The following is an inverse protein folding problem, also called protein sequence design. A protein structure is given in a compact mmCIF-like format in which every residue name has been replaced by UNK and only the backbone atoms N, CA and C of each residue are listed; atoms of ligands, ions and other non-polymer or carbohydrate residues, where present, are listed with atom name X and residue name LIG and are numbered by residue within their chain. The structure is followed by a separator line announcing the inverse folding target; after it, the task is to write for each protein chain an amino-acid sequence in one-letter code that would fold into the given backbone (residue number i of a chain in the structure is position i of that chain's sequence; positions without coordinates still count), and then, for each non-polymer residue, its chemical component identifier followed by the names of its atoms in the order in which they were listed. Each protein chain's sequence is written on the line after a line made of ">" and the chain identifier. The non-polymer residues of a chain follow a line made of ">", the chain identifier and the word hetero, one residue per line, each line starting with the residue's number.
data_IF_609630340707
#
_entry.id   IF_609630340707
#
_cell.length_a   1.000
_cell.length_b   1.000
_cell.length_c   1.000
_cell.angle_alpha   90.00
_cell.angle_beta   90.00
_cell.angle_gamma   90.00
#
_symmetry.space_group_name_H-M   'P 1'
#
loop_
_entity.id
_entity.type
_entity.pdbx_description
1 polymer ?
#
# COMPACT_ATOMS: atom_id res chain seq x y z
N UNK A 1 -16.81 -33.30 0.93
CA UNK A 1 -15.67 -33.09 1.79
C UNK A 1 -15.27 -31.73 1.06
N UNK A 2 -15.63 -30.31 1.12
CA UNK A 2 -15.00 -29.65 0.26
C UNK A 2 -13.34 -29.66 0.21
N UNK A 3 -12.95 -29.84 -1.31
CA UNK A 3 -11.73 -30.03 -1.73
C UNK A 3 -11.01 -28.35 -1.49
N UNK A 4 -9.68 -27.98 -0.31
CA UNK A 4 -9.37 -27.12 -0.45
C UNK A 4 -8.80 -26.46 -1.70
N UNK A 5 -8.30 -27.31 -2.04
CA UNK A 5 -7.47 -27.04 -3.53
C UNK A 5 -8.44 -26.90 -4.33
N UNK A 6 -9.80 -26.86 -4.66
CA UNK A 6 -10.60 -26.46 -5.40
C UNK A 6 -10.85 -25.23 -5.12
N UNK A 7 -11.10 -24.89 -3.80
CA UNK A 7 -11.43 -23.39 -3.14
C UNK A 7 -10.45 -22.34 -3.73
N UNK A 8 -9.22 -23.04 -3.72
CA UNK A 8 -8.28 -22.10 -4.10
C UNK A 8 -7.97 -21.89 -5.13
N UNK A 9 -8.42 -22.78 -6.28
CA UNK A 9 -8.35 -22.28 -7.58
C UNK A 9 -9.62 -21.23 -8.18
N UNK A 10 -10.78 -21.31 -7.25
CA UNK A 10 -11.73 -20.74 -7.36
C UNK A 10 -11.40 -19.34 -6.92
N UNK A 11 -10.81 -18.85 -5.75
CA UNK A 11 -10.62 -18.08 -5.04
C UNK A 11 -9.42 -17.64 -6.24
N UNK A 12 -8.24 -17.93 -6.74
CA UNK A 12 -7.06 -17.76 -8.08
C UNK A 12 -7.65 -17.49 -9.13
N UNK A 13 -8.70 -18.22 -9.69
CA UNK A 13 -9.54 -17.83 -11.55
C UNK A 13 -10.06 -16.39 -10.69
N UNK A 14 -11.55 -15.93 -9.85
CA UNK A 14 -11.98 -15.29 -10.07
C UNK A 14 -11.31 -14.25 -9.18
N UNK A 15 -11.11 -14.17 -7.93
CA UNK A 15 -10.87 -13.27 -6.50
C UNK A 15 -9.58 -12.91 -7.12
N UNK A 16 -8.53 -13.55 -7.59
CA UNK A 16 -7.00 -12.44 -7.74
C UNK A 16 -7.57 -11.93 -9.51
N UNK A 17 -8.10 -12.50 -10.42
CA UNK A 17 -8.39 -11.59 -11.27
C UNK A 17 -9.23 -10.46 -11.52
N UNK A 18 -10.27 -10.42 -10.05
CA UNK A 18 -10.67 -9.42 -9.69
C UNK A 18 -10.03 -8.19 -9.10
N UNK A 19 -8.82 -8.68 -8.44
CA UNK A 19 -7.85 -7.53 -7.63
C UNK A 19 -7.03 -7.32 -8.90
N UNK A 20 -6.28 -8.13 -9.60
CA UNK A 20 -5.62 -7.46 -10.54
C UNK A 20 -6.51 -6.58 -11.28
N UNK A 21 -7.85 -6.56 -11.97
CA UNK A 21 -8.28 -5.62 -12.57
C UNK A 21 -8.55 -4.13 -11.92
N UNK A 22 -9.28 -4.33 -10.85
CA UNK A 22 -9.82 -3.65 -9.81
C UNK A 22 -8.33 -2.58 -8.88
N UNK A 23 -7.63 -3.47 -8.61
CA UNK A 23 -6.32 -2.93 -8.34
C UNK A 23 -5.71 -1.95 -9.70
N UNK A 24 -5.39 -2.50 -10.38
CA UNK A 24 -4.57 -1.73 -11.38
C UNK A 24 -5.54 -0.59 -12.05
N UNK A 25 -7.04 -0.23 -12.37
CA UNK A 25 -7.78 0.61 -12.11
C UNK A 25 -8.12 1.67 -11.27
N UNK A 26 -8.03 1.42 -9.51
CA UNK A 26 -8.19 2.13 -9.17
C UNK A 26 -6.92 2.66 -8.59
N UNK A 27 -5.31 2.34 -8.92
CA UNK A 27 -4.19 2.83 -8.69
C UNK A 27 -3.81 3.37 -10.07
N UNK A 28 -4.04 3.32 -11.02
CA UNK A 28 -3.93 4.06 -12.27
C UNK A 28 -4.83 5.64 -11.85
N UNK A 29 -5.83 5.83 -11.31
CA UNK A 29 -6.82 6.56 -11.27
C UNK A 29 -6.47 7.66 -9.94
N UNK A 30 -5.66 6.86 -8.57
CA UNK A 30 -4.65 7.12 -7.82
C UNK A 30 -3.58 8.39 -8.58
N UNK A 31 -2.95 7.52 -9.36
CA UNK A 31 -1.31 8.05 -10.31
C UNK A 31 -1.90 9.24 -10.75
N UNK A 32 -3.40 9.53 -11.47
CA UNK A 32 -3.51 10.64 -12.24
C UNK A 32 -3.83 11.39 -11.49
N UNK A 33 -4.64 11.52 -10.25
CA UNK A 33 -5.10 12.72 -9.24
C UNK A 33 -3.71 13.03 -8.83
N UNK A 34 -2.37 12.04 -8.52
CA UNK A 34 -1.69 13.25 -7.62
C UNK A 34 -0.81 13.13 -8.58
N UNK A 35 -0.66 13.00 -9.68
CA UNK A 35 0.47 13.18 -10.70
C UNK A 35 -0.20 14.89 -11.05
N UNK A 36 -1.61 15.60 -11.02
CA UNK A 36 -1.47 16.85 -10.98
C UNK A 36 -0.67 18.21 -10.62
N UNK A 37 -0.64 19.31 -11.77
CA UNK A 37 0.36 19.83 -11.14
C UNK A 37 0.20 20.98 -9.83
N UNK A 38 -1.10 20.70 -9.43
CA UNK A 38 -1.62 21.50 -8.14
C UNK A 38 -1.48 20.68 -6.76
N UNK A 39 -0.75 19.31 -7.21
CA UNK A 39 -0.31 17.98 -6.30
C UNK A 39 0.86 17.93 -5.93
N UNK A 40 1.37 18.40 -7.19
CA UNK A 40 2.88 17.67 -7.57
C UNK A 40 4.07 18.37 -6.34
N UNK A 41 3.26 19.66 -6.33
CA UNK A 41 3.92 20.62 -5.41
C UNK A 41 3.76 20.33 -3.24
N UNK A 42 3.32 19.58 -3.54
CA UNK A 42 2.67 19.09 -2.24
C UNK A 42 3.31 17.76 -1.43
N UNK A 43 4.39 17.58 -0.43
CA UNK A 43 5.33 16.72 -0.59
C UNK A 43 4.57 15.66 0.08
N UNK A 44 3.31 15.73 1.02
CA UNK A 44 2.46 13.86 0.94
C UNK A 44 1.92 13.68 -0.11
N UNK A 45 1.63 14.08 -1.21
CA UNK A 45 1.04 13.85 -2.79
C UNK A 45 2.23 13.23 -3.12
N UNK A 46 3.35 13.64 -3.43
CA UNK A 46 4.06 12.56 -3.53
C UNK A 46 4.80 11.15 -2.62
N UNK A 47 4.74 11.34 -1.14
CA UNK A 47 4.80 9.97 -1.05
C UNK A 47 3.46 9.23 -1.78
N UNK A 48 2.14 9.34 -1.43
CA UNK A 48 1.44 8.91 -1.63
C UNK A 48 1.26 8.66 -3.18
N UNK A 49 1.89 9.52 -4.11
CA UNK A 49 2.26 8.81 -5.80
C UNK A 49 3.15 7.84 -5.72
N UNK A 50 4.17 7.79 -4.98
CA UNK A 50 5.42 6.80 -5.14
C UNK A 50 4.35 5.16 -4.12
N UNK A 51 4.27 5.36 -3.40
CA UNK A 51 2.90 3.84 -3.00
C UNK A 51 2.51 3.81 -4.21
N UNK A 52 1.78 4.71 -4.56
CA UNK A 52 0.79 4.13 -5.97
C UNK A 52 1.24 3.20 -6.87
N UNK A 53 2.73 3.83 -7.12
CA UNK A 53 3.18 3.38 -8.26
C UNK A 53 4.06 1.90 -7.37
N UNK A 54 4.96 1.59 -6.22
CA UNK A 54 4.56 0.52 -5.71
C UNK A 54 3.93 -0.33 -5.56
N UNK A 55 2.71 0.11 -5.38
CA UNK A 55 0.85 -0.73 -5.20
C UNK A 55 0.83 -1.34 -6.97
N UNK A 56 1.17 -0.73 -7.53
CA UNK A 56 1.30 -1.25 -9.25
C UNK A 56 2.15 -2.31 -9.40
N UNK A 57 3.15 -2.22 -9.03
CA UNK A 57 4.44 -3.00 -9.45
C UNK A 57 3.90 -4.19 -8.42
N UNK A 58 3.97 -4.43 -6.93
CA UNK A 58 3.71 -5.01 -6.45
C UNK A 58 2.50 -6.43 -6.44
N UNK A 59 1.62 -5.51 -7.44
CA UNK A 59 -0.02 -6.41 -7.09
C UNK A 59 0.56 -7.30 -8.59
N UNK A 60 1.18 -6.52 -9.98
CA UNK A 60 1.12 -7.18 -11.09
C UNK A 60 2.05 -8.72 -11.25
N UNK A 61 3.34 -8.06 -10.59
CA UNK A 61 4.59 -8.63 -10.54
C UNK A 61 4.07 -10.31 -9.64
N UNK A 62 3.15 -9.91 -8.68
CA UNK A 62 2.66 -10.88 -7.20
C UNK A 62 1.69 -11.47 -8.19
N UNK A 63 0.33 -10.85 -8.61
CA UNK A 63 -0.81 -11.77 -8.70
C UNK A 63 -0.73 -12.30 -10.15
N UNK A 64 0.15 -11.77 -11.09
CA UNK A 64 -0.34 -12.01 -12.19
C UNK A 64 0.70 -13.90 -12.68
N UNK A 65 1.88 -14.28 -12.20
CA UNK A 65 2.10 -15.34 -12.11
C UNK A 65 1.01 -16.15 -11.25
N UNK A 66 0.50 -15.93 -10.39
CA UNK A 66 -0.16 -16.52 -9.63
C UNK A 66 -1.66 -17.23 -9.88
N UNK A 67 -1.81 -16.11 -11.15
CA UNK A 67 -3.01 -16.49 -11.84
C UNK A 67 -3.20 -17.63 -13.18
N UNK A 68 -1.68 -17.18 -13.91
CA UNK A 68 -1.09 -17.66 -14.85
C UNK A 68 -0.60 -19.49 -14.27
N UNK A 69 -0.42 -19.74 -12.96
CA UNK A 69 -0.54 -21.05 -12.34
C UNK A 69 -1.28 -22.08 -12.34
N UNK A 70 -2.29 -21.17 -13.03
CA UNK A 70 -3.90 -22.12 -12.82
C UNK A 70 -3.74 -23.38 -14.21
N UNK A 71 -3.26 -22.52 -15.39
CA UNK A 71 -3.78 -23.47 -16.92
C UNK A 71 -2.19 -23.56 -17.15
N UNK A 72 -0.92 -22.95 -17.06
CA UNK A 72 0.75 -23.20 -17.06
C UNK A 72 1.39 -23.68 -15.95
N UNK A 73 2.47 -24.45 -16.27
CA UNK A 73 3.56 -24.75 -14.94
C UNK A 73 3.54 -23.61 -14.64
N UNK A 74 4.00 -23.97 -12.87
CA UNK A 74 4.25 -22.90 -12.05
C UNK A 74 5.91 -22.24 -12.58
N UNK A 75 6.21 -21.22 -13.55
CA UNK A 75 7.85 -20.91 -13.41
C UNK A 75 8.32 -20.48 -12.02
N UNK A 76 7.33 -20.62 -11.57
CA UNK A 76 8.13 -19.84 -9.67
C UNK A 76 8.93 -21.06 -9.15
N UNK A 77 7.97 -22.26 -9.18
CA UNK A 77 8.80 -23.58 -8.53
C UNK A 77 9.91 -24.10 -9.47
N UNK A 78 9.88 -23.71 -11.01
CA UNK A 78 10.76 -23.98 -11.86
C UNK A 78 12.02 -23.35 -12.20
N UNK A 79 12.25 -21.82 -12.13
CA UNK A 79 13.30 -21.76 -12.31
C UNK A 79 14.00 -20.92 -10.98
N UNK A 80 14.51 -20.70 -10.07
CA UNK A 80 15.01 -20.09 -8.93
C UNK A 80 15.41 -18.93 -9.07
N UNK A 81 15.95 -18.60 -10.50
CA UNK A 81 15.81 -17.03 -10.84
C UNK A 81 14.52 -15.91 -10.66
N UNK A 82 13.22 -16.86 -11.39
CA UNK A 82 12.54 -16.44 -11.01
C UNK A 82 11.95 -16.48 -9.96
N UNK A 83 12.33 -17.36 -9.48
CA UNK A 83 11.30 -17.60 -7.63
C UNK A 83 12.61 -16.44 -6.75
N UNK A 84 13.42 -15.81 -7.11
CA UNK A 84 14.52 -15.02 -6.56
C UNK A 84 14.14 -13.57 -6.70
N UNK A 85 14.01 -13.45 -8.18
CA UNK A 85 13.48 -12.33 -8.76
C UNK A 85 11.72 -10.93 -8.39
N UNK A 86 11.32 -12.50 -8.74
CA UNK A 86 9.83 -12.47 -8.19
C UNK A 86 9.96 -11.62 -6.55
N UNK A 87 10.22 -12.65 -5.53
CA UNK A 87 10.17 -12.58 -4.30
C UNK A 87 11.02 -11.05 -4.05
N UNK A 88 11.83 -10.71 -4.02
CA UNK A 88 12.67 -9.42 -4.12
C UNK A 88 11.94 -8.24 -4.48
N UNK A 89 11.34 -8.16 -6.11
CA UNK A 89 10.58 -6.94 -6.55
C UNK A 89 8.96 -7.02 -5.87
N UNK A 90 8.58 -8.43 -4.95
CA UNK A 90 7.29 -7.92 -4.57
C UNK A 90 7.48 -8.00 -3.03
N UNK A 91 8.49 -8.31 -2.04
CA UNK A 91 8.78 -7.66 -0.71
C UNK A 91 9.78 -6.54 -0.76
N UNK A 92 10.37 -6.09 -1.65
CA UNK A 92 10.66 -4.70 -1.45
C UNK A 92 9.80 -3.81 -1.80
N UNK A 93 9.05 -3.87 -3.10
CA UNK A 93 7.77 -3.00 -3.12
C UNK A 93 6.54 -2.97 -1.64
N UNK A 94 6.37 -3.80 -1.45
CA UNK A 94 5.82 -4.14 -0.46
C UNK A 94 6.25 -3.03 0.82
N UNK A 95 7.67 -3.19 1.07
CA UNK A 95 8.11 -2.47 2.40
C UNK A 95 7.94 -0.97 1.97
N UNK A 96 8.28 -0.60 0.68
CA UNK A 96 8.61 0.90 0.24
C UNK A 96 6.88 1.43 0.23
N UNK A 97 6.32 0.72 -0.26
CA UNK A 97 4.50 0.85 0.08
C UNK A 97 4.26 1.47 1.79
N UNK A 98 4.28 0.14 2.41
CA UNK A 98 3.96 0.90 3.90
C UNK A 98 5.04 2.08 4.71
N UNK A 99 6.58 2.09 4.44
CA UNK A 99 7.03 3.27 4.71
C UNK A 99 6.64 4.61 3.93
N UNK A 100 6.30 4.48 2.75
CA UNK A 100 5.95 5.76 2.33
C UNK A 100 4.26 6.72 2.54
N UNK A 101 3.99 5.51 3.35
CA UNK A 101 2.43 5.70 4.22
C UNK A 101 2.90 5.74 5.18
N UNK A 102 3.63 5.60 5.84
CA UNK A 102 4.31 6.36 7.56
C UNK A 102 4.73 7.65 6.53
N UNK A 103 5.62 7.81 6.07
CA UNK A 103 6.34 8.82 5.52
C UNK A 103 5.07 10.22 5.53
N UNK A 104 4.20 9.66 4.46
CA UNK A 104 3.00 10.58 4.41
C UNK A 104 2.42 10.90 5.41
N UNK A 105 2.10 10.49 6.66
CA UNK A 105 1.88 10.34 7.95
C UNK A 105 2.45 11.55 8.70
N UNK A 106 3.70 11.35 8.38
CA UNK A 106 4.74 12.12 9.42
C UNK A 106 4.87 13.76 8.91
N UNK A 107 5.08 13.64 7.26
CA UNK A 107 5.11 14.61 6.39
C UNK A 107 3.66 15.75 7.15
N UNK A 108 2.62 15.09 7.10
CA UNK A 108 1.23 15.72 7.78
C UNK A 108 1.22 16.56 9.21
N UNK A 109 1.82 15.37 9.96
CA UNK A 109 2.04 15.80 11.73
C UNK A 109 3.10 17.16 11.30
N UNK A 110 4.38 16.82 10.57
CA UNK A 110 4.65 18.05 10.28
C UNK A 110 4.81 19.39 9.98
N UNK A 111 4.10 19.47 8.68
CA UNK A 111 3.06 20.13 8.31
C UNK A 111 2.13 21.09 9.59
N UNK A 112 1.33 20.20 10.26
CA UNK A 112 0.72 20.41 11.41
C UNK A 112 1.12 21.36 12.30
N UNK A 113 2.65 21.07 12.68
CA UNK A 113 2.94 21.63 14.18
C UNK A 113 3.21 22.94 13.83
N UNK A 114 3.00 23.79 15.05
CA UNK A 114 3.52 24.99 15.70
C UNK A 114 4.86 25.37 15.13
N UNK A 115 6.05 23.90 15.53
CA UNK A 115 7.11 24.39 15.79
C UNK A 115 7.91 24.76 13.94
N UNK A 116 8.49 25.35 13.93
CA UNK A 116 9.23 25.82 12.80
C UNK A 116 10.07 25.14 12.06
N UNK A 117 11.00 24.03 13.20
CA UNK A 117 12.13 23.23 12.64
C UNK A 117 10.74 22.28 12.15
N UNK A 118 10.07 21.59 13.01
CA UNK A 118 9.02 20.64 13.07
C UNK A 118 8.69 20.44 11.33
N UNK A 119 8.24 21.99 11.04
CA UNK A 119 7.48 22.36 9.88
C UNK A 119 8.00 22.08 8.57
N UNK A 120 9.64 22.70 8.67
CA UNK A 120 10.42 22.74 7.93
C UNK A 120 10.89 21.34 7.34
N UNK A 121 10.49 20.13 8.17
CA UNK A 121 11.08 19.08 7.47
C UNK A 121 9.40 18.23 6.38
N UNK A 122 8.53 19.34 6.58
CA UNK A 122 7.80 18.78 5.06
C UNK A 122 7.84 19.53 4.14
N UNK A 123 8.64 19.66 3.75
CA UNK A 123 9.17 20.32 2.43
C UNK A 123 9.76 19.22 1.35
N UNK A 124 9.47 20.12 -0.32
CA UNK A 124 9.55 18.48 -1.55
C UNK A 124 10.80 17.91 -1.42
N UNK A 125 11.71 18.91 -1.20
CA UNK A 125 13.05 18.31 -1.49
C UNK A 125 13.85 17.71 -0.46
N UNK A 126 13.04 17.45 0.97
CA UNK A 126 13.21 16.24 1.67
C UNK A 126 12.47 15.09 1.46
N UNK A 127 11.05 15.24 0.92
CA UNK A 127 10.25 14.16 0.37
C UNK A 127 10.98 13.40 -0.56
N UNK A 128 11.43 13.74 -1.57
CA UNK A 128 12.15 13.32 -2.37
C UNK A 128 13.53 12.47 -1.89
N UNK A 129 14.40 13.55 -0.94
CA UNK A 129 15.14 12.98 -0.67
C UNK A 129 14.79 11.42 0.42
N UNK A 130 13.83 11.46 1.35
CA UNK A 130 13.46 10.42 2.10
C UNK A 130 12.85 9.46 1.09
N UNK A 131 12.70 9.40 0.01
CA UNK A 131 11.86 8.34 -0.90
C UNK A 131 13.28 8.17 -1.42
N UNK A 132 13.60 8.59 -1.82
CA UNK A 132 15.43 7.87 -2.44
C UNK A 132 16.21 6.88 -1.19
N UNK A 133 16.42 7.73 -0.28
CA UNK A 133 16.75 6.98 0.84
C UNK A 133 16.45 6.09 1.05
N UNK A 134 14.95 5.73 1.46
CA UNK A 134 14.20 4.51 1.95
C UNK A 134 14.08 3.65 0.85
N UNK A 135 14.17 4.15 -0.46
CA UNK A 135 14.26 3.41 -1.72
C UNK A 135 15.23 2.23 -1.44
N UNK A 136 16.58 3.07 -1.54
CA UNK A 136 17.89 2.10 -1.36
C UNK A 136 17.65 1.54 -0.56
N UNK A 137 17.70 1.48 1.13
CA UNK A 137 17.17 0.78 1.90
C UNK A 137 16.14 -0.51 1.63
N UNK A 138 15.45 -0.61 1.34
CA UNK A 138 14.77 -1.34 0.82
C UNK A 138 14.88 -2.55 -0.24
N UNK A 139 15.76 -1.63 -1.38
CA UNK A 139 16.46 -2.60 -2.37
C UNK A 139 17.31 -3.65 -1.90
N UNK A 140 18.27 -2.93 -1.03
CA UNK A 140 19.56 -3.54 -0.09
C UNK A 140 19.15 -4.57 0.90
N UNK A 141 17.80 -4.29 1.82
CA UNK A 141 17.63 -5.40 2.31
C UNK A 141 16.62 -6.82 1.49
N UNK A 142 15.31 -6.08 0.34
CA UNK A 142 15.24 -7.30 -0.37
C UNK A 142 16.25 -8.15 -0.58
N UNK A 143 17.11 -7.65 -1.61
CA UNK A 143 18.52 -8.40 -1.75
C UNK A 143 19.40 -9.13 -1.14
N UNK A 144 18.93 -9.30 0.47
CA UNK A 144 19.56 -10.26 0.91
C UNK A 144 18.56 -11.21 1.13
N UNK A 145 17.44 -10.85 1.57
CA UNK A 145 16.32 -12.37 1.40
C UNK A 145 16.30 -12.62 0.46
N UNK A 146 16.25 -12.12 -0.99
CA UNK A 146 16.13 -12.78 -1.75
C UNK A 146 17.20 -13.61 -2.03
N UNK A 147 18.34 -13.51 -2.11
CA UNK A 147 19.48 -14.63 -2.33
C UNK A 147 19.31 -15.90 -1.39
N UNK A 148 18.85 -15.63 -0.04
CA UNK A 148 18.78 -17.06 0.92
C UNK A 148 17.87 -17.95 0.45
N UNK A 149 16.70 -17.40 -0.43
CA UNK A 149 15.75 -18.29 -1.07
C UNK A 149 16.24 -19.53 -1.96
N UNK A 150 15.74 -20.45 -1.70
CA UNK A 150 15.83 -21.84 -2.98
C UNK A 150 14.50 -22.26 -3.03
N UNK A 151 14.63 -23.62 -4.29
CA UNK A 151 13.97 -24.42 -4.51
C UNK A 151 13.92 -26.06 -3.64
N UNK A 152 12.87 -26.22 -2.75
CA UNK A 152 13.01 -27.58 -2.39
C UNK A 152 11.23 -28.00 -2.33
N UNK A 153 11.20 -29.39 -3.26
CA UNK A 153 9.77 -30.17 -3.29
C UNK A 153 9.48 -28.87 -4.01
N UNK A 154 9.54 -28.65 -4.81
CA UNK A 154 8.43 -27.46 -5.91
C UNK A 154 8.25 -26.39 -4.86
N UNK A 155 8.65 -25.83 -3.92
CA UNK A 155 8.34 -24.81 -2.88
C UNK A 155 9.26 -23.88 -3.14
N UNK A 156 9.63 -22.83 -3.37
CA UNK A 156 10.09 -21.68 -3.13
C UNK A 156 10.28 -20.91 -1.94
N UNK A 157 11.06 -20.96 -0.92
CA UNK A 157 11.17 -20.84 0.51
C UNK A 157 12.42 -20.06 1.10
N UNK A 158 12.64 -20.03 2.31
CA UNK A 158 13.63 -19.95 3.13
C UNK A 158 13.46 -21.21 3.37
N UNK A 159 14.47 -22.10 3.38
CA UNK A 159 14.71 -23.77 3.83
C UNK A 159 15.38 -23.65 5.09
N UNK A 160 16.23 -23.33 5.93
CA UNK A 160 17.12 -22.87 6.96
C UNK A 160 16.37 -22.22 8.23
N UNK A 161 16.09 -22.90 9.08
CA UNK A 161 15.32 -22.47 10.43
C UNK A 161 16.20 -21.26 10.59
N UNK A 162 17.16 -20.96 11.03
CA UNK A 162 17.99 -19.72 11.58
C UNK A 162 17.39 -18.37 10.53
N UNK A 163 17.49 -18.53 9.81
CA UNK A 163 17.36 -17.71 8.77
C UNK A 163 15.83 -17.20 8.27
N UNK A 164 15.10 -18.37 8.78
CA UNK A 164 13.34 -18.32 8.47
C UNK A 164 12.61 -17.63 10.02
N UNK A 165 14.03 -18.12 11.16
CA UNK A 165 13.19 -16.74 12.08
C UNK A 165 13.68 -15.64 12.29
N UNK A 166 14.83 -15.71 11.51
CA UNK A 166 15.51 -14.22 10.98
C UNK A 166 15.02 -13.87 10.83
N UNK A 167 13.77 -13.92 9.27
CA UNK A 167 12.76 -13.39 8.44
C UNK A 167 11.69 -13.19 8.86
N UNK A 168 11.10 -14.08 10.23
CA UNK A 168 9.58 -13.88 11.02
C UNK A 168 10.01 -12.90 11.27
N UNK A 169 10.58 -12.68 12.62
CA UNK A 169 11.22 -11.64 13.54
C UNK A 169 10.95 -10.36 12.89
N UNK A 170 11.93 -10.29 11.75
CA UNK A 170 11.82 -8.91 10.48
C UNK A 170 10.57 -8.45 9.82
N UNK A 171 9.85 -9.21 9.32
CA UNK A 171 8.69 -9.32 8.45
C UNK A 171 7.54 -9.21 9.91
N UNK A 172 7.81 -9.55 10.88
CA UNK A 172 6.61 -9.50 12.06
C UNK A 172 6.89 -7.86 12.47
N UNK A 173 7.99 -7.31 12.94
CA UNK A 173 8.28 -6.19 13.39
C UNK A 173 8.34 -4.91 12.12
N UNK A 174 8.82 -5.39 10.89
CA UNK A 174 8.37 -3.80 9.23
C UNK A 174 7.14 -4.22 8.58
N UNK A 175 6.75 -5.42 9.06
CA UNK A 175 5.52 -5.33 8.29
C UNK A 175 4.07 -4.65 9.08
N UNK A 176 4.74 -5.66 10.24
CA UNK A 176 3.06 -6.09 10.97
C UNK A 176 2.94 -5.14 12.39
N UNK A 177 4.40 -4.62 13.19
CA UNK A 177 3.96 -3.57 14.00
C UNK A 177 4.47 -2.46 13.66
N UNK A 178 5.69 -1.92 13.22
CA UNK A 178 6.11 -0.67 13.12
C UNK A 178 5.01 0.69 12.04
N UNK A 179 4.53 -0.08 10.87
CA UNK A 179 3.87 0.79 10.22
C UNK A 179 2.77 0.90 10.76
N UNK A 180 2.16 -0.04 11.39
CA UNK A 180 0.55 0.52 11.97
C UNK A 180 1.25 1.33 13.44
N UNK A 181 1.57 1.10 14.34
CA UNK A 181 2.06 1.70 15.39
C UNK A 181 2.21 3.19 15.06
N UNK A 182 2.90 3.30 14.26
CA UNK A 182 3.84 5.05 14.03
C UNK A 182 2.74 5.97 12.98
N UNK A 183 2.19 5.28 12.02
CA UNK A 183 1.10 5.73 11.53
C UNK A 183 0.02 6.67 12.76
N UNK A 184 -0.43 5.46 13.25
CA UNK A 184 -1.29 5.57 14.91
C UNK A 184 -0.94 6.62 15.43
N UNK A 185 0.26 6.41 15.97
CA UNK A 185 0.73 7.78 16.93
C UNK A 185 1.16 9.10 16.18
N UNK A 186 1.56 9.47 14.78
CA UNK A 186 1.25 10.48 13.91
C UNK A 186 0.38 10.90 13.57
N UNK A 187 -1.12 9.93 13.26
CA UNK A 187 -2.52 10.14 13.55
C UNK A 187 -3.10 10.85 14.45
N UNK A 188 -2.64 10.01 15.99
CA UNK A 188 -3.10 11.39 17.03
C UNK A 188 -2.47 12.38 17.18
N UNK A 189 -1.20 12.15 17.10
CA UNK A 189 -0.76 13.63 17.29
C UNK A 189 -0.72 14.97 15.98
N UNK A 190 -0.88 14.31 14.66
CA UNK A 190 -1.64 15.13 13.99
C UNK A 190 -3.52 15.60 14.31
N UNK A 191 -4.04 14.92 15.08
CA UNK A 191 -4.68 15.16 15.86
C UNK A 191 -4.96 16.36 17.27
N UNK A 192 -4.56 15.85 17.66
CA UNK A 192 -3.80 17.15 18.86
C UNK A 192 -3.16 18.25 18.29
N UNK A 193 -2.67 18.61 17.22
CA UNK A 193 -2.24 19.83 16.59
C UNK A 193 -3.47 20.35 16.00
N UNK A 194 -4.36 19.99 15.32
CA UNK A 194 -5.18 20.16 14.66
C UNK A 194 -6.37 20.82 15.66
N UNK A 195 -6.02 20.57 16.52
CA UNK A 195 -7.32 20.62 18.08
C UNK A 195 -6.85 22.35 18.01
N UNK A 196 -5.43 21.76 18.10
CA UNK A 196 -4.72 23.72 19.12
C UNK A 196 -4.41 24.52 17.76
N UNK A 197 -4.56 24.09 16.89
CA UNK A 197 -4.43 25.55 16.10
C UNK A 197 -5.64 25.75 15.76
N UNK A 198 -7.22 24.73 16.48
CA UNK A 198 -8.55 25.34 16.72
C UNK A 198 -8.71 26.56 17.20
N UNK A 199 -8.26 26.00 18.09
CA UNK A 199 -8.60 27.20 19.28
C UNK A 199 -7.71 28.08 19.22
N UNK A 200 -6.48 28.39 18.73
CA UNK A 200 -6.01 30.00 18.45
C UNK A 200 -6.19 30.79 17.54
N UNK A 201 -6.90 29.79 16.40
CA UNK A 201 -7.59 30.44 15.17
C UNK A 201 -8.95 30.87 15.65
N UNK A 202 -10.03 30.33 16.40
CA UNK A 202 -11.09 30.68 16.70
C UNK A 202 -10.95 32.05 17.89
N UNK A 203 -10.00 32.01 18.77
CA UNK A 203 -9.69 33.98 19.53
C UNK A 203 -9.32 34.78 18.56
N UNK A 204 -8.49 34.25 17.75
CA UNK A 204 -8.26 35.76 16.68
C UNK A 204 -9.33 35.27 15.39
N UNK A 205 -10.27 34.92 15.36
CA UNK A 205 -11.11 35.44 14.34
C UNK A 205 -12.39 35.88 14.86
N UNK A 206 -12.45 35.71 16.38
CA UNK A 206 -13.18 36.68 17.23
C UNK A 206 -12.78 38.09 17.22
N UNK A 207 -11.48 38.37 17.38
CA UNK A 207 -11.07 39.54 17.25
C UNK A 207 -10.44 40.46 15.73
N UNK A 208 -10.10 39.66 14.77
CA UNK A 208 -10.46 40.32 13.16
C UNK A 208 -11.89 40.02 12.05
N UNK A 209 -12.50 40.78 12.13
CA UNK A 209 -14.31 40.49 11.30
C UNK A 209 -13.15 40.14 10.19
N UNK A 210 -12.03 39.49 9.48
CA UNK A 210 -11.59 40.07 8.31
C UNK A 210 -12.48 38.00 7.67
N UNK A 211 -12.62 38.22 6.44
CA UNK A 211 -12.82 36.47 5.50
C UNK A 211 -11.70 35.63 5.29
N UNK A 212 -10.99 35.07 6.37
CA UNK A 212 -10.05 34.10 6.23
C UNK A 212 -10.58 32.62 5.54
N UNK A 213 -10.60 32.74 3.98
CA UNK A 213 -11.77 31.81 3.24
C UNK A 213 -10.18 30.44 3.22
N UNK A 214 -9.73 30.53 3.13
CA UNK A 214 -7.83 30.30 2.59
C UNK A 214 -6.98 28.78 3.70
N UNK A 215 -7.30 29.59 4.83
CA UNK A 215 -6.90 28.66 5.81
C UNK A 215 -7.29 27.42 6.18
N UNK A 216 -9.32 27.73 6.12
CA UNK A 216 -10.63 26.57 6.48
C UNK A 216 -10.45 25.60 5.14
N UNK A 217 -9.81 26.07 4.09
CA UNK A 217 -10.22 25.06 2.96
C UNK A 217 -8.71 23.85 3.36
N UNK A 218 -7.82 24.61 3.25
CA UNK A 218 -6.10 23.91 3.67
C UNK A 218 -6.42 22.73 5.01
N UNK A 219 -7.18 23.30 5.84
CA UNK A 219 -7.40 22.18 6.86
C UNK A 219 -8.76 21.33 6.96
N UNK A 220 -9.39 21.48 6.10
CA UNK A 220 -10.79 20.39 5.18
C UNK A 220 -9.77 19.11 4.65
N UNK A 221 -8.98 19.81 4.10
CA UNK A 221 -8.37 18.84 2.81
C UNK A 221 -7.32 17.98 3.68
N UNK A 222 -6.46 18.59 4.38
CA UNK A 222 -5.59 17.95 5.56
C UNK A 222 -6.58 16.86 6.42
N UNK A 223 -7.81 17.53 6.93
CA UNK A 223 -8.40 16.43 8.02
C UNK A 223 -9.24 15.01 6.74
N UNK A 224 -9.74 15.39 5.41
CA UNK A 224 -10.25 14.69 5.10
C UNK A 224 -9.07 13.76 4.74
N UNK A 225 -7.58 14.14 4.18
CA UNK A 225 -6.39 12.98 3.60
C UNK A 225 -6.16 12.25 4.67
N UNK A 226 -6.34 12.63 5.99
CA UNK A 226 -5.83 12.13 7.22
C UNK A 226 -7.29 10.57 7.53
N UNK A 227 -8.04 10.79 7.33
CA UNK A 227 -9.49 10.43 7.40
C UNK A 227 -9.50 9.15 6.55
N UNK A 228 -8.36 9.39 5.68
CA UNK A 228 -8.41 8.36 4.55
C UNK A 228 -7.20 7.26 4.93
N UNK A 229 -6.17 7.66 5.42
CA UNK A 229 -5.23 6.92 5.89
C UNK A 229 -5.35 6.21 7.01
N UNK A 230 -6.16 7.14 8.07
CA UNK A 230 -6.90 6.40 9.27
C UNK A 230 -7.65 5.18 9.30
N UNK A 231 -8.07 4.97 7.96
CA UNK A 231 -9.46 3.90 7.84
C UNK A 231 -8.33 2.89 6.58
N UNK A 232 -7.61 3.30 6.21
CA UNK A 232 -6.34 2.35 5.46
C UNK A 232 -5.65 1.87 5.79
N UNK A 233 -5.12 2.27 7.31
CA UNK A 233 -4.22 1.79 8.51
C UNK A 233 -5.95 0.78 9.19
N UNK A 234 -6.62 0.44 9.36
CA UNK A 234 -7.26 -0.25 9.98
C UNK A 234 -7.45 -1.54 8.73
N UNK A 235 -8.18 -1.32 7.52
CA UNK A 235 -8.04 -2.13 6.93
C UNK A 235 -6.37 -3.04 6.45
N UNK A 236 -5.33 -2.41 6.50
CA UNK A 236 -4.36 -2.58 6.81
C UNK A 236 -3.68 -3.77 7.85
N UNK A 237 -4.17 -3.24 9.31
CA UNK A 237 -4.16 -4.36 10.08
C UNK A 237 -4.85 -5.40 10.25
N UNK A 238 -6.06 -5.70 9.54
CA UNK A 238 -6.98 -6.60 10.03
C UNK A 238 -6.54 -7.25 8.52
N UNK A 239 -5.83 -6.78 7.67
CA UNK A 239 -5.16 -7.58 6.50
C UNK A 239 -4.11 -8.34 6.56
N UNK A 240 -3.19 -7.98 7.52
CA UNK A 240 -2.31 -8.18 7.53
C UNK A 240 -1.74 -8.93 8.72
N UNK A 241 -2.42 -9.07 9.96
CA UNK A 241 -2.13 -9.57 11.28
C UNK A 241 -2.65 -10.93 10.98
N UNK A 242 -3.29 -11.84 10.25
CA UNK A 242 -3.28 -13.17 10.23
C UNK A 242 -2.37 -13.54 9.36
N UNK A 243 -1.41 -12.99 8.60
CA UNK A 243 -0.34 -13.62 8.10
C UNK A 243 1.19 -13.70 9.17
N UNK A 244 1.15 -12.47 10.20
CA UNK A 244 1.93 -12.61 10.75
C UNK A 244 1.74 -13.35 11.97
N UNK A 245 0.09 -13.85 12.76
CA UNK A 245 0.08 -15.12 12.90
C UNK A 245 0.55 -16.26 12.37
N UNK A 246 -0.14 -16.57 11.40
CA UNK A 246 0.62 -17.94 10.56
C UNK A 246 1.74 -18.20 10.34
N UNK A 247 2.75 -17.32 10.93
CA UNK A 247 4.28 -16.59 10.38
C UNK A 247 4.72 -17.84 11.69
N UNK A 248 3.96 -16.84 12.87
CA UNK A 248 4.53 -17.65 14.62
C UNK A 248 3.97 -19.09 14.60
N UNK A 249 2.93 -19.55 14.03
CA UNK A 249 2.08 -20.63 14.40
C UNK A 249 3.13 -21.52 13.23
N UNK A 250 3.98 -21.20 12.20
CA UNK A 250 4.72 -22.30 11.35
C UNK A 250 6.02 -21.88 12.01
N UNK A 251 6.60 -21.05 12.51
CA UNK A 251 7.59 -21.41 13.92
C UNK A 251 7.67 -22.53 14.75
N UNK A 252 6.58 -22.49 14.97
CA UNK A 252 6.69 -23.02 16.51
C UNK A 252 6.77 -24.68 16.08
N UNK A 253 5.20 -24.61 14.75
CA UNK A 253 5.39 -26.09 14.50
C UNK A 253 5.99 -26.86 13.63
N UNK A 254 6.95 -25.85 13.19
CA UNK A 254 8.28 -27.00 11.87
C UNK A 254 8.67 -27.95 12.39
N UNK A 255 9.16 -28.64 13.40
CA UNK A 255 9.49 -29.68 13.98
C UNK A 255 8.62 -30.74 14.16
N UNK A 256 7.18 -30.72 14.25
CA UNK A 256 6.46 -31.37 14.46
C UNK A 256 6.22 -32.43 13.37
N UNK A 257 5.63 -33.66 13.09
CA UNK A 257 5.45 -34.30 11.73
C UNK A 257 4.25 -34.02 11.76
N UNK A 258 4.05 -33.55 10.21
CA UNK A 258 2.12 -33.12 9.75
C UNK A 258 1.28 -34.17 8.65
N UNK A 259 0.58 -34.18 9.51
CA UNK A 259 -0.43 -35.19 8.43
C UNK A 259 -0.33 -34.81 7.54
N UNK A 260 -1.09 -35.28 5.79
CA UNK A 260 -1.39 -34.34 4.52
C UNK A 260 -2.59 -33.29 4.87
N UNK A 261 -3.69 -34.01 5.41
CA UNK A 261 -4.33 -33.00 5.58
C UNK A 261 -4.15 -31.78 6.23
N UNK A 262 -3.06 -32.07 7.51
CA UNK A 262 -2.88 -30.49 7.66
C UNK A 262 -1.92 -29.61 6.95
N UNK A 263 -0.75 -30.34 6.16
CA UNK A 263 -0.47 -29.45 5.54
C UNK A 263 -0.80 -28.84 4.23
N UNK A 264 -1.72 -29.62 3.84
CA UNK A 264 -3.41 -29.17 2.75
C UNK A 264 -3.80 -27.88 3.48
N UNK A 265 -4.34 -27.75 4.75
CA UNK A 265 -5.08 -26.92 5.81
C UNK A 265 -3.92 -25.16 5.56
N UNK A 266 -2.46 -26.24 6.18
CA UNK A 266 -1.30 -24.71 6.00
C UNK A 266 -1.05 -24.14 4.95
N UNK A 267 -1.13 -25.16 3.32
CA UNK A 267 -0.94 -24.01 2.51
C UNK A 267 -1.98 -23.47 2.38
N UNK A 268 -3.12 -23.80 2.22
CA UNK A 268 -4.51 -23.02 1.93
C UNK A 268 -4.50 -21.71 2.70
N UNK A 269 -3.91 -21.89 4.21
CA UNK A 269 -4.32 -20.39 4.79
C UNK A 269 -3.02 -19.75 4.38
N UNK A 270 -1.75 -20.44 3.75
CA UNK A 270 -0.50 -19.64 3.50
C UNK A 270 -1.42 -18.65 2.00
N UNK A 271 -1.94 -19.41 1.22
CA UNK A 271 -2.90 -18.69 0.19
C UNK A 271 -3.66 -17.60 0.85
N UNK A 272 -4.54 -17.74 1.59
CA UNK A 272 -5.45 -16.81 1.70
C UNK A 272 -4.91 -15.30 2.77
N UNK A 273 -3.87 -16.07 3.60
CA UNK A 273 -3.14 -14.69 4.35
C UNK A 273 -2.78 -14.13 3.50
N UNK A 274 -1.14 -14.64 3.14
CA UNK A 274 -0.40 -13.74 2.47
C UNK A 274 -0.79 -13.39 0.79
N UNK A 275 -1.64 -14.33 0.31
CA UNK A 275 -1.66 -13.96 -1.26
C UNK A 275 -2.85 -13.38 -1.71
N UNK A 276 -4.23 -13.65 -0.62
CA UNK A 276 -5.61 -13.23 -0.62
C UNK A 276 -5.42 -12.18 0.25
N UNK A 277 -5.33 -12.00 1.61
CA UNK A 277 -5.63 -10.67 2.09
C UNK A 277 -4.24 -9.72 1.91
N UNK A 278 -3.16 -10.30 2.20
CA UNK A 278 -2.10 -9.07 1.64
C UNK A 278 -2.56 -8.09 0.47
N UNK A 279 -2.80 -8.78 -0.57
CA UNK A 279 -3.08 -8.08 -2.09
C UNK A 279 -4.29 -7.27 -1.53
N UNK A 280 -5.07 -7.34 -1.11
CA UNK A 280 -5.78 -6.41 -0.12
C UNK A 280 -5.39 -4.53 -0.26
N UNK A 281 -4.48 -4.34 0.99
CA UNK A 281 -4.13 -3.39 0.68
C UNK A 281 -3.25 -2.84 -0.43
N UNK A 282 -3.14 -3.53 -1.51
CA UNK A 282 -2.59 -2.87 -2.73
C UNK A 282 -3.85 -2.50 -3.72
N UNK A 283 -4.88 -2.97 -3.54
CA UNK A 283 -6.40 -2.51 -4.30
C UNK A 283 -7.26 -1.81 -3.46
N UNK A 284 -7.57 -1.81 -2.55
CA UNK A 284 -8.46 -0.71 -1.33
C UNK A 284 -7.81 0.48 -1.43
N UNK A 285 -6.85 1.29 -1.69
CA UNK A 285 -6.23 2.54 -1.24
C UNK A 285 -7.09 3.51 -2.08
N UNK A 286 -7.35 3.54 -3.08
CA UNK A 286 -8.25 4.16 -4.31
C UNK A 286 -9.77 4.28 -3.75
N UNK A 287 -10.32 2.89 -3.42
CA UNK A 287 -11.53 2.85 -2.63
C UNK A 287 -11.98 3.36 -1.46
N UNK A 288 -11.06 3.13 -0.83
CA UNK A 288 -10.80 3.80 0.73
C UNK A 288 -11.19 5.59 0.44
N UNK A 289 -10.38 5.78 -0.64
CA UNK A 289 -10.03 7.46 -0.63
C UNK A 289 -11.13 7.86 -1.23
N UNK A 290 -12.15 7.50 -2.04
CA UNK A 290 -13.18 7.82 -2.86
C UNK A 290 -14.28 7.62 -1.87
N UNK A 291 -14.60 7.16 -0.98
CA UNK A 291 -15.68 6.62 -0.14
C UNK A 291 -15.66 7.64 1.19
N UNK A 292 -14.17 7.69 1.68
CA UNK A 292 -13.66 8.81 2.92
C UNK A 292 -14.11 10.39 2.68
N UNK A 293 -13.37 10.64 1.52
CA UNK A 293 -13.11 11.77 1.15
C UNK A 293 -13.54 12.67 0.03
N UNK A 294 -14.36 13.76 0.54
CA UNK A 294 -15.33 14.35 -0.01
C UNK A 294 -14.36 15.11 -1.11
N UNK A 295 -13.19 15.94 -0.71
CA UNK A 295 -12.13 16.53 -1.74
C UNK A 295 -11.92 15.46 -2.77
N UNK A 296 -11.35 14.09 -2.48
CA UNK A 296 -10.87 13.36 -3.06
C UNK A 296 -11.44 13.12 -4.23
N UNK A 297 -13.01 12.64 -4.02
CA UNK A 297 -13.88 12.25 -4.73
C UNK A 297 -14.35 13.60 -6.09
N UNK A 298 -14.00 15.24 -5.51
CA UNK A 298 -14.69 16.04 -6.37
C UNK A 298 -12.92 16.08 -7.01
N UNK A 299 -12.34 15.19 -6.82
CA UNK A 299 -10.84 15.59 -7.52
C UNK A 299 -11.02 14.72 -8.41
N UNK A 300 -11.61 13.11 -8.41
CA UNK A 300 -11.86 12.06 -9.42
C UNK A 300 -12.56 12.89 -10.49
N UNK A 301 -13.75 13.23 -10.18
CA UNK A 301 -15.25 13.93 -10.85
C UNK A 301 -14.73 14.44 -11.78
N UNK A 302 -13.51 15.64 -11.38
CA UNK A 302 -13.17 16.64 -12.27
C UNK A 302 -12.08 15.49 -13.75
N UNK A 303 -11.44 14.75 -13.00
CA UNK A 303 -10.99 14.11 -13.70
C UNK A 303 -11.44 13.33 -15.04
N UNK A 304 -12.62 12.80 -14.20
CA UNK A 304 -13.51 12.11 -15.17
C UNK A 304 -13.80 12.78 -16.13
N UNK A 305 -14.43 13.78 -15.82
CA UNK A 305 -15.24 14.79 -16.75
C UNK A 305 -14.06 15.63 -17.88
N UNK A 306 -13.15 15.84 -17.26
CA UNK A 306 -12.06 16.00 -18.61
C UNK A 306 -11.71 14.91 -19.49
N UNK A 307 -11.68 13.89 -18.87
CA UNK A 307 -11.23 12.87 -19.70
C UNK A 307 -12.62 12.50 -20.73
N UNK A 308 -13.54 12.82 -20.31
CA UNK A 308 -15.09 12.45 -20.91
C UNK A 308 -14.61 13.36 -22.53
N UNK A 309 -14.58 14.69 -22.33
CA UNK A 309 -14.44 16.11 -22.70
C UNK A 309 -13.46 15.44 -23.71
N UNK A 310 -12.52 15.55 -23.06
CA UNK A 310 -10.98 15.19 -24.38
C UNK A 310 -11.53 14.24 -25.29
N UNK A 311 -12.03 12.50 -25.11
CA UNK A 311 -12.58 11.82 -25.83
C UNK A 311 -13.23 12.09 -26.67
N UNK A 312 -14.74 13.14 -25.90
CA UNK A 312 -15.54 13.55 -26.91
C UNK A 312 -15.06 14.91 -27.82
N UNK A 313 -14.63 15.59 -27.61
CA UNK A 313 -13.76 16.19 -28.46
C UNK A 313 -12.75 15.81 -29.79
N UNK A 314 -12.12 14.43 -29.09
CA UNK A 314 -11.29 13.58 -30.17
C UNK A 314 -12.55 12.88 -31.75
N UNK A 315 -13.63 12.51 -30.49
CA UNK A 315 -14.80 11.80 -31.86
C UNK A 315 -15.28 12.62 -32.47
N UNK A 316 -15.45 14.06 -32.22
CA UNK A 316 -16.04 14.97 -32.88
C UNK A 316 -15.34 15.72 -34.55
N UNK A 317 -13.59 15.65 -33.94
CA UNK A 317 -12.18 15.65 -34.95
C UNK A 317 -12.34 14.31 -35.81
N UNK A 318 -12.44 13.27 -35.95
CA UNK A 318 -12.61 12.57 -36.57
C UNK A 318 -13.60 12.39 -37.89
N UNK A 319 -14.83 13.02 -36.89
CA UNK A 319 -15.61 13.06 -38.33
C UNK A 319 -16.15 14.28 -39.40
N UNK A 320 -14.93 15.23 -39.31
CA UNK A 320 -14.37 15.95 -39.99
C UNK A 320 -13.72 15.98 -41.18
N UNK A 321 -12.95 14.49 -41.49
CA UNK A 321 -12.33 13.77 -41.94
C UNK A 321 -12.66 12.72 -42.40
N UNK A 322 -13.85 12.51 -42.75
CA UNK A 322 -14.81 11.47 -43.45
C UNK A 322 -15.67 12.12 -44.68
#
# INVERSE_FOLDING_TARGET
>A
MLNLSFLQQILTRYGMSTYTILGNIGNLLNMIIFYQFKHRKNPCSIYLLSMTICNLICLNIGTIPIILSLDFPDIRTQYLFICKIQFYIRHTTNQMMRTYKVLACIDRFALSSTHNTIRSFSQYNISIRLIIITGIFWLIIGLFFSFIRSIKISLCSIHNDSYFLIYTIYYMISAGILPPILILIFSILLMKNLKEMRAHIHCLRQRRNEKIRPINILRKRDRDLMKMVLVEVMFYVISTLPFSIYLIYRMITNDKMKSEKQNQMELFINYLTQSFMMYLNTVLPFYIYITTSTAFRRQCKKVIIKLYRFIRRNKYKKSYFI
#
